data_IF_721775039720
#
_entry.id   IF_721775039720
#
_cell.length_a   1.000
_cell.length_b   1.000
_cell.length_c   1.000
_cell.angle_alpha   90.00
_cell.angle_beta   90.00
_cell.angle_gamma   90.00
#
_symmetry.space_group_name_H-M   'P 1'
#
loop_
_entity.id
_entity.type
_entity.pdbx_description
1 polymer ?
#
# COMPACT_ATOMS: atom_id res chain seq x y z
N UNK A 1 14.67 13.06 20.43
CA UNK A 1 14.39 12.43 19.09
C UNK A 1 15.36 10.85 19.20
N UNK A 2 14.74 9.60 19.30
CA UNK A 2 15.63 8.66 19.12
C UNK A 2 15.52 7.95 17.54
N UNK A 3 16.32 8.40 16.91
CA UNK A 3 16.60 7.82 15.39
C UNK A 3 16.63 5.89 15.91
N UNK A 4 15.58 5.36 16.40
CA UNK A 4 16.05 4.10 16.40
C UNK A 4 15.88 3.42 14.98
N UNK A 5 17.12 2.31 14.98
CA UNK A 5 17.48 1.71 13.87
C UNK A 5 16.46 0.59 13.53
N UNK A 6 15.83 -0.01 14.33
CA UNK A 6 14.46 -0.68 13.65
C UNK A 6 13.84 -0.43 12.78
N UNK A 7 13.20 1.24 13.43
CA UNK A 7 12.13 1.98 12.05
C UNK A 7 11.87 1.72 10.59
N UNK A 8 14.01 2.14 10.56
CA UNK A 8 14.28 1.98 9.30
C UNK A 8 15.00 0.62 8.17
N UNK A 9 14.15 -0.45 8.81
CA UNK A 9 14.58 -1.42 8.42
C UNK A 9 13.14 -2.06 7.63
N UNK A 10 13.54 -2.93 6.33
CA UNK A 10 12.26 -3.80 6.09
C UNK A 10 11.32 -4.68 6.85
N UNK A 11 10.51 -4.83 6.91
CA UNK A 11 9.77 -6.02 7.99
C UNK A 11 10.34 -7.15 7.02
N UNK A 12 10.61 -7.61 8.08
CA UNK A 12 10.77 -9.18 7.59
C UNK A 12 9.59 -10.46 7.13
N UNK A 13 8.40 -9.73 7.16
CA UNK A 13 6.79 -10.27 6.59
C UNK A 13 6.26 -8.73 5.93
N UNK A 14 5.40 -9.87 4.76
CA UNK A 14 4.52 -8.92 4.07
C UNK A 14 3.82 -7.99 4.99
N UNK A 15 3.58 -7.00 4.44
CA UNK A 15 2.49 -6.14 5.23
C UNK A 15 1.59 -5.99 4.12
N UNK A 16 0.04 -6.73 4.37
CA UNK A 16 -0.40 -6.32 3.80
C UNK A 16 -1.82 -5.64 4.07
N UNK A 17 -1.94 -4.59 5.04
CA UNK A 17 -2.98 -3.79 5.14
C UNK A 17 -2.18 -2.59 4.74
N UNK A 18 -3.25 -1.61 3.52
CA UNK A 18 -3.05 -0.20 3.12
C UNK A 18 -3.12 0.73 4.33
N UNK A 19 -3.56 0.58 5.19
CA UNK A 19 -3.52 1.86 6.28
C UNK A 19 -2.65 1.78 7.14
N UNK A 20 -1.98 0.78 7.42
CA UNK A 20 -0.61 0.35 8.00
C UNK A 20 0.35 0.59 7.48
N UNK A 21 0.27 0.50 5.86
CA UNK A 21 1.47 0.33 5.10
C UNK A 21 1.08 2.49 4.82
N UNK A 22 0.36 2.98 4.90
CA UNK A 22 0.57 4.15 4.67
C UNK A 22 1.05 5.25 5.74
N UNK A 23 0.54 4.63 7.17
CA UNK A 23 0.75 5.33 8.26
C UNK A 23 2.29 4.89 8.84
N UNK A 24 3.13 4.00 8.41
CA UNK A 24 4.22 3.65 8.07
C UNK A 24 4.95 4.55 7.59
N UNK A 25 4.35 4.61 6.14
CA UNK A 25 5.06 5.62 5.28
C UNK A 25 5.37 6.96 5.82
N UNK A 26 4.51 7.48 6.45
CA UNK A 26 4.24 8.57 6.90
C UNK A 26 4.85 8.80 8.06
N UNK A 27 5.58 8.10 8.82
CA UNK A 27 6.81 8.07 9.81
C UNK A 27 8.06 7.92 9.18
N UNK A 28 7.87 7.69 7.29
CA UNK A 28 9.35 8.24 7.74
C UNK A 28 9.43 9.17 6.20
N UNK A 29 8.48 9.98 5.94
CA UNK A 29 8.64 11.69 5.72
C UNK A 29 9.97 11.63 5.39
N UNK A 30 10.15 12.30 6.88
CA UNK A 30 11.44 13.12 7.13
C UNK A 30 12.85 12.45 6.78
N UNK A 31 13.00 10.80 5.93
CA UNK A 31 14.09 10.36 5.79
C UNK A 31 14.40 10.16 4.64
N UNK A 32 15.84 10.17 4.39
CA UNK A 32 16.57 10.44 3.26
C UNK A 32 16.30 9.41 2.41
N UNK A 33 16.45 9.41 0.72
CA UNK A 33 15.97 8.60 0.20
C UNK A 33 16.94 7.20 0.32
N UNK A 34 18.17 6.80 0.53
CA UNK A 34 18.52 5.94 1.42
C UNK A 34 17.73 5.12 2.23
N UNK A 35 16.90 5.69 2.91
CA UNK A 35 15.90 4.73 3.61
C UNK A 35 15.27 3.66 3.07
N UNK A 36 15.99 2.11 3.45
CA UNK A 36 15.34 1.06 2.44
C UNK A 36 14.06 0.75 2.90
N UNK A 37 13.56 1.13 4.50
CA UNK A 37 12.16 1.34 4.58
C UNK A 37 10.92 1.83 4.24
N UNK A 38 11.22 3.02 3.70
CA UNK A 38 10.81 4.40 2.94
C UNK A 38 10.18 3.92 1.53
N UNK A 39 11.19 3.46 0.76
CA UNK A 39 11.27 2.75 -0.59
C UNK A 39 10.71 1.71 -0.54
N UNK A 40 10.51 0.84 0.10
CA UNK A 40 9.21 -0.47 0.29
C UNK A 40 7.91 0.00 0.80
N UNK A 41 7.98 1.00 1.49
CA UNK A 41 6.61 1.20 1.27
C UNK A 41 6.37 2.46 0.37
N UNK A 42 6.72 3.09 -0.39
CA UNK A 42 6.40 3.68 -1.16
C UNK A 42 6.33 3.14 -2.29
N UNK A 43 6.49 1.82 -2.47
CA UNK A 43 6.04 0.47 -3.43
C UNK A 43 5.23 0.00 -2.94
N UNK A 44 4.63 -0.24 -1.67
CA UNK A 44 3.83 -1.28 -1.78
C UNK A 44 2.61 -0.53 -1.36
N UNK A 45 2.36 0.72 -1.11
CA UNK A 45 1.07 1.54 -0.85
C UNK A 45 -0.01 1.19 -2.45
N UNK A 46 1.06 1.71 -3.20
CA UNK A 46 0.31 1.41 -4.69
C UNK A 46 -0.22 0.62 -4.92
N UNK A 47 0.61 -0.61 -4.54
CA UNK A 47 0.10 -2.19 -4.86
C UNK A 47 -0.69 -2.70 -3.97
N UNK A 48 -1.12 -2.05 -2.41
CA UNK A 48 -1.83 -2.57 -1.81
C UNK A 48 -3.58 -1.55 -2.35
N UNK A 49 -3.40 -0.27 -2.75
CA UNK A 49 -4.32 0.38 -2.62
C UNK A 49 -4.92 -0.37 -3.92
N UNK A 50 -4.04 -0.77 -5.64
CA UNK A 50 -4.60 -1.50 -6.15
C UNK A 50 -5.42 -2.73 -6.14
N UNK A 51 -5.08 -3.26 -5.12
CA UNK A 51 -5.75 -4.78 -4.75
C UNK A 51 -6.72 -4.74 -4.27
N UNK A 52 -7.17 -3.72 -3.37
CA UNK A 52 -8.38 -3.33 -2.86
C UNK A 52 -9.49 -2.92 -3.70
N UNK A 53 -8.93 -2.01 -4.81
CA UNK A 53 -10.02 -1.67 -6.06
C UNK A 53 -11.10 -3.25 -6.02
N UNK A 54 -12.06 -2.61 -5.84
CA UNK A 54 -13.06 -3.34 -6.53
C UNK A 54 -12.86 -3.47 -8.02
N UNK A 55 -12.37 -4.87 -8.61
CA UNK A 55 -12.36 -4.99 -10.22
C UNK A 55 -14.29 -4.46 -10.46
N UNK A 56 -13.96 -3.30 -10.74
CA UNK A 56 -15.62 -2.59 -11.83
C UNK A 56 -15.35 -3.26 -13.35
N UNK A 57 -15.78 -4.93 -13.04
CA UNK A 57 -15.64 -5.55 -14.74
C UNK A 57 -16.24 -6.34 -14.01
N UNK A 58 -17.62 -6.54 -14.80
CA UNK A 58 -18.05 -5.62 -16.13
C UNK A 58 -19.58 -6.17 -16.22
N UNK A 59 -20.69 -5.39 -16.98
CA UNK A 59 -21.50 -4.83 -17.92
C UNK A 59 -22.00 -6.33 -18.04
N UNK A 60 -23.56 -6.80 -17.25
CA UNK A 60 -23.77 -7.58 -17.11
C UNK A 60 -25.03 -6.70 -17.88
N UNK A 61 -25.19 -6.53 -19.23
CA UNK A 61 -26.30 -5.96 -20.53
C UNK A 61 -27.73 -7.34 -19.99
N UNK A 62 -28.46 -6.54 -19.06
CA UNK A 62 -29.50 -7.53 -18.41
C UNK A 62 -30.81 -6.74 -19.57
N UNK A 63 -30.80 -6.39 -20.17
CA UNK A 63 -31.47 -5.62 -21.42
C UNK A 63 -32.19 -7.09 -22.26
N UNK A 64 -31.57 -8.19 -21.82
CA UNK A 64 -32.02 -9.58 -23.23
C UNK A 64 -32.92 -10.49 -22.84
N UNK A 65 -33.73 -10.06 -21.53
CA UNK A 65 -34.89 -10.60 -21.06
C UNK A 65 -36.27 -9.57 -20.96
N UNK A 66 -36.31 -8.77 -22.39
CA UNK A 66 -37.16 -8.83 -22.92
C UNK A 66 -38.23 -9.68 -22.86
N UNK A 67 -39.68 -8.82 -22.58
CA UNK A 67 -40.77 -9.03 -23.29
C UNK A 67 -41.96 -9.42 -21.77
#
# INVERSE_FOLDING_TARGET
MGDNPIFHRVPDHPILNLEVAQRALARHRDCGDDCAARRYFLALVPALSQGQRPMDGGDSDDSRWAR
#
